data_IF_452913882829
#
_entry.id   IF_452913882829
#
_cell.length_a   1.000
_cell.length_b   1.000
_cell.length_c   1.000
_cell.angle_alpha   90.00
_cell.angle_beta   90.00
_cell.angle_gamma   90.00
#
_symmetry.space_group_name_H-M   'P 1'
#
loop_
_entity.id
_entity.type
_entity.pdbx_description
1 polymer ?
#
# COMPACT_ATOMS: atom_id res chain seq x y z
N UNK A 1 32.78 35.83 -37.42
CA UNK A 1 32.78 36.28 -36.42
C UNK A 1 31.69 35.66 -35.07
N UNK A 2 32.40 34.55 -34.46
CA UNK A 2 30.75 33.63 -33.26
C UNK A 2 30.61 34.93 -32.70
N UNK A 3 29.31 34.59 -32.42
CA UNK A 3 28.60 35.60 -31.47
C UNK A 3 28.28 33.89 -30.08
N UNK A 4 28.68 34.05 -29.35
CA UNK A 4 28.78 32.98 -28.35
C UNK A 4 27.43 33.69 -27.78
N UNK A 5 25.97 32.81 -27.30
CA UNK A 5 24.70 33.02 -26.94
C UNK A 5 25.07 32.32 -25.15
N UNK A 6 25.23 32.99 -24.14
CA UNK A 6 25.66 32.44 -23.04
C UNK A 6 24.41 32.02 -22.56
N UNK A 7 23.93 30.77 -22.34
CA UNK A 7 22.47 30.28 -21.67
C UNK A 7 23.09 30.14 -20.32
N UNK A 8 22.14 31.44 -19.52
CA UNK A 8 21.81 31.09 -18.34
C UNK A 8 20.61 30.13 -17.91
N UNK A 9 20.74 29.28 -17.68
CA UNK A 9 19.80 28.56 -17.42
C UNK A 9 19.83 28.60 -15.98
N UNK A 10 19.13 29.48 -15.66
CA UNK A 10 18.95 29.66 -13.77
C UNK A 10 18.22 27.91 -13.42
N UNK A 11 19.19 26.96 -12.95
CA UNK A 11 18.74 25.73 -11.69
C UNK A 11 17.19 26.10 -10.81
N UNK A 12 16.68 25.99 -11.41
CA UNK A 12 15.48 25.94 -10.07
C UNK A 12 15.24 24.43 -10.49
N UNK A 13 16.00 23.69 -9.22
CA UNK A 13 15.84 22.75 -8.87
C UNK A 13 14.50 22.68 -7.81
N UNK A 14 13.72 22.96 -8.44
CA UNK A 14 12.20 22.37 -8.01
C UNK A 14 12.38 20.99 -7.40
N UNK A 15 12.75 21.09 -6.12
CA UNK A 15 12.90 20.50 -5.16
C UNK A 15 10.88 20.04 -5.00
N UNK A 16 10.77 19.05 -5.98
CA UNK A 16 9.69 18.32 -5.83
C UNK A 16 9.95 17.11 -4.82
N UNK A 17 9.43 17.11 -3.41
CA UNK A 17 9.91 16.55 -2.78
C UNK A 17 8.52 14.93 -2.88
N UNK A 18 8.71 14.91 -3.86
CA UNK A 18 7.56 13.85 -3.97
C UNK A 18 8.19 12.58 -3.43
N UNK A 19 6.99 12.09 -2.75
CA UNK A 19 7.10 10.81 -1.97
C UNK A 19 7.74 9.82 -2.79
N UNK A 20 8.78 9.10 -2.43
CA UNK A 20 9.13 7.73 -3.90
C UNK A 20 7.70 6.57 -3.18
N UNK A 21 6.76 6.71 -4.02
CA UNK A 21 5.95 5.99 -3.70
C UNK A 21 5.79 4.76 -4.95
N UNK A 22 5.50 3.57 -4.01
CA UNK A 22 5.95 2.19 -5.36
C UNK A 22 4.36 2.15 -6.17
N UNK A 23 4.92 2.07 -7.04
CA UNK A 23 3.59 1.89 -8.22
C UNK A 23 4.05 0.86 -8.83
N UNK A 24 2.64 -0.04 -8.99
CA UNK A 24 2.31 -0.98 -9.71
C UNK A 24 2.31 -1.51 -11.01
N UNK A 25 2.90 -2.73 -11.55
CA UNK A 25 3.30 -3.26 -12.75
C UNK A 25 2.02 -3.77 -13.23
N UNK A 26 1.59 -3.85 -14.57
CA UNK A 26 0.65 -4.58 -15.14
C UNK A 26 1.47 -6.36 -15.08
N UNK A 27 0.59 -7.16 -14.80
CA UNK A 27 1.07 -8.44 -14.84
C UNK A 27 1.04 -8.88 -16.33
N UNK A 28 1.93 -10.03 -16.46
CA UNK A 28 2.51 -9.95 -17.78
C UNK A 28 3.15 -11.65 -17.67
N UNK A 29 2.21 -12.67 -17.40
CA UNK A 29 2.81 -13.98 -17.28
C UNK A 29 3.64 -14.60 -16.68
N UNK A 30 4.43 -13.78 -15.78
CA UNK A 30 5.52 -14.28 -14.93
C UNK A 30 4.92 -15.73 -13.85
N UNK A 31 6.69 -16.18 -13.29
CA UNK A 31 5.94 -17.02 -12.38
C UNK A 31 5.50 -16.28 -11.09
N UNK A 32 4.06 -16.23 -10.42
CA UNK A 32 3.99 -15.43 -9.59
C UNK A 32 3.73 -16.40 -8.60
N UNK A 33 4.10 -17.70 -8.09
CA UNK A 33 4.43 -18.53 -7.16
C UNK A 33 4.87 -18.71 -6.30
N UNK A 34 4.12 -18.60 -4.76
CA UNK A 34 5.11 -18.12 -3.25
C UNK A 34 4.92 -16.34 -3.82
N UNK A 35 4.14 -15.31 -4.76
CA UNK A 35 3.80 -14.47 -4.27
C UNK A 35 2.61 -13.97 -3.01
N UNK A 36 2.94 -12.65 -2.51
CA UNK A 36 1.43 -11.88 -1.83
C UNK A 36 0.37 -11.62 -2.61
N UNK A 37 -0.70 -12.00 -2.73
CA UNK A 37 -1.62 -11.15 -3.18
C UNK A 37 -2.87 -10.61 -2.50
N UNK A 38 -3.67 -9.68 -2.67
CA UNK A 38 -4.52 -9.28 -2.06
C UNK A 38 -5.78 -8.07 -2.96
N UNK A 39 -6.75 -8.21 -2.00
CA UNK A 39 -7.80 -7.34 -2.75
C UNK A 39 -7.06 -5.85 -3.29
N UNK A 40 -7.54 -5.23 -4.87
CA UNK A 40 -7.42 -4.09 -5.06
C UNK A 40 -8.51 -3.10 -4.21
N UNK A 41 -8.26 -2.02 -3.48
CA UNK A 41 -9.25 -1.43 -3.14
C UNK A 41 -9.25 -0.04 -4.09
N UNK A 42 -10.91 0.63 -4.58
CA UNK A 42 -11.10 1.61 -5.36
C UNK A 42 -11.63 2.73 -4.12
N UNK A 43 -10.32 3.37 -4.01
CA UNK A 43 -10.43 4.28 -2.90
C UNK A 43 -9.57 5.61 -3.13
N UNK A 44 -9.30 6.16 -2.45
CA UNK A 44 -7.89 7.12 -2.40
C UNK A 44 -6.63 6.74 -1.77
N UNK A 45 -5.75 6.47 -2.35
CA UNK A 45 -4.44 6.31 -1.92
C UNK A 45 -3.70 7.90 -0.94
N UNK A 46 -3.94 7.17 0.57
CA UNK A 46 -3.40 7.92 1.28
C UNK A 46 -1.65 7.52 1.98
N UNK A 47 -1.18 8.26 1.78
CA UNK A 47 0.90 8.45 2.65
C UNK A 47 0.25 9.15 3.79
N UNK A 48 0.52 8.33 4.91
CA UNK A 48 0.73 9.01 6.29
C UNK A 48 2.86 9.44 7.09
N UNK A 49 2.97 10.48 6.12
CA UNK A 49 4.50 10.86 7.00
C UNK A 49 4.59 10.17 8.57
N UNK A 50 4.23 10.03 9.57
CA UNK A 50 4.54 10.21 10.73
C UNK A 50 3.92 11.37 11.42
N UNK A 51 2.93 12.15 10.76
CA UNK A 51 2.45 13.70 11.69
C UNK A 51 0.98 13.79 10.50
N UNK A 52 1.22 13.93 9.16
CA UNK A 52 0.00 14.12 8.16
C UNK A 52 0.13 13.17 7.22
N UNK A 53 -1.24 14.18 6.60
CA UNK A 53 -1.93 12.79 5.70
C UNK A 53 -1.47 13.36 4.18
N UNK A 54 -1.18 13.06 3.03
CA UNK A 54 -1.08 13.44 1.34
C UNK A 54 -1.21 12.16 0.88
N UNK A 55 -1.94 13.10 -0.02
CA UNK A 55 -2.04 12.05 -1.66
C UNK A 55 -1.20 11.31 -2.50
N UNK A 56 -1.41 10.79 -2.93
CA UNK A 56 -0.35 10.45 -4.32
C UNK A 56 0.13 11.04 -4.78
N UNK A 57 0.22 12.82 -5.02
CA UNK A 57 0.60 13.77 -5.68
C UNK A 57 1.02 14.48 -4.88
N UNK A 58 1.24 14.46 -3.49
CA UNK A 58 1.95 15.41 -2.59
C UNK A 58 0.77 16.06 -2.06
N UNK A 59 -0.38 16.53 -2.28
CA UNK A 59 -1.23 17.22 -1.74
C UNK A 59 -1.61 16.85 -0.27
N UNK A 60 -1.27 17.87 0.64
CA UNK A 60 -2.15 17.65 2.56
C UNK A 60 -3.58 17.35 2.00
N UNK A 61 -3.89 16.31 3.08
CA UNK A 61 -5.33 15.90 2.61
C UNK A 61 -5.68 16.74 4.30
N UNK A 62 -6.92 17.16 4.30
CA UNK A 62 -8.01 17.37 5.71
C UNK A 62 -8.01 16.61 6.31
N UNK A 63 -7.71 15.60 7.30
CA UNK A 63 -8.14 14.61 7.65
C UNK A 63 -8.88 15.04 9.16
N UNK A 64 -9.81 14.43 9.92
CA UNK A 64 -9.80 14.94 10.82
C UNK A 64 -9.10 14.32 12.46
N UNK A 65 -8.84 14.58 13.25
CA UNK A 65 -7.65 14.57 14.50
C UNK A 65 -8.35 13.90 15.04
N UNK A 66 -9.53 13.45 15.09
CA UNK A 66 -9.94 12.58 15.91
C UNK A 66 -9.40 10.89 15.22
N UNK A 67 -9.38 10.74 13.56
CA UNK A 67 -9.35 10.02 12.50
C UNK A 67 -7.53 9.34 13.00
N UNK A 68 -6.66 10.63 12.90
CA UNK A 68 -5.30 10.41 13.00
C UNK A 68 -4.88 9.58 14.67
N UNK A 69 -6.24 9.83 15.56
CA UNK A 69 -5.41 9.69 16.67
C UNK A 69 -4.65 8.15 16.72
N UNK A 70 -3.63 8.24 17.68
CA UNK A 70 -2.82 6.66 18.22
C UNK A 70 -3.01 6.39 16.80
N UNK A 71 -1.73 7.05 15.97
CA UNK A 71 -1.31 6.84 14.41
C UNK A 71 0.09 6.73 14.62
N UNK A 72 0.76 5.88 14.19
CA UNK A 72 2.29 5.79 14.82
C UNK A 72 3.24 6.91 14.11
N UNK A 73 4.43 7.44 14.62
CA UNK A 73 5.30 7.95 14.51
C UNK A 73 5.94 7.85 13.35
N UNK A 74 5.70 6.56 12.56
CA UNK A 74 6.31 6.53 11.02
C UNK A 74 5.70 6.31 10.04
N UNK A 75 5.97 6.12 8.58
CA UNK A 75 5.37 6.24 7.61
C UNK A 75 4.36 5.25 7.43
N UNK A 76 3.03 5.08 6.68
CA UNK A 76 2.38 4.32 6.18
C UNK A 76 2.25 4.68 5.33
N UNK A 77 1.72 3.68 4.20
CA UNK A 77 1.21 3.56 2.43
C UNK A 77 -0.20 2.64 2.94
N UNK A 78 -0.96 3.33 2.39
CA UNK A 78 -2.74 2.60 2.34
C UNK A 78 -3.85 3.48 1.37
N UNK A 79 -4.79 2.86 1.61
CA UNK A 79 -5.97 3.36 0.97
C UNK A 79 -7.27 3.71 1.52
N UNK A 80 -7.32 4.76 1.51
CA UNK A 80 -8.72 5.72 2.25
C UNK A 80 -9.95 5.24 2.00
N UNK A 81 -10.72 4.11 2.23
CA UNK A 81 -11.41 3.37 1.42
C UNK A 81 -13.11 3.40 2.24
N UNK A 82 -14.50 3.38 1.78
CA UNK A 82 -15.22 3.04 2.66
C UNK A 82 -15.92 1.44 2.68
N UNK A 83 -16.41 1.05 0.86
CA UNK A 83 -16.97 -0.28 0.47
C UNK A 83 -17.18 0.10 -0.89
N UNK A 84 -17.32 -0.94 -1.20
CA UNK A 84 -17.28 -1.58 -2.70
C UNK A 84 -18.05 -0.40 -3.69
N UNK A 85 -18.09 -0.15 -4.81
CA UNK A 85 -19.05 0.77 -5.64
C UNK A 85 -19.16 1.97 -4.99
N UNK A 86 -18.18 2.46 -4.35
CA UNK A 86 -18.42 3.88 -3.39
C UNK A 86 -17.18 5.09 -3.76
N UNK A 87 -16.42 4.40 -4.87
CA UNK A 87 -15.48 5.85 -5.17
C UNK A 87 -16.32 6.92 -4.93
N UNK A 88 -17.05 7.53 -5.62
CA UNK A 88 -17.89 9.13 -5.64
C UNK A 88 -17.82 9.39 -4.26
N UNK A 89 -18.26 9.18 -3.47
CA UNK A 89 -18.30 9.11 -1.99
C UNK A 89 -16.88 9.35 -1.55
N UNK A 90 -16.39 8.14 -1.77
CA UNK A 90 -14.71 8.13 -1.21
C UNK A 90 -14.07 9.50 -1.37
N UNK A 91 -14.20 10.01 -2.70
CA UNK A 91 -13.28 11.24 -3.45
C UNK A 91 -13.64 12.31 -2.90
N UNK A 92 -15.38 12.57 -2.60
CA UNK A 92 -15.80 13.59 -1.92
C UNK A 92 -15.84 14.11 -1.01
N UNK A 93 -15.45 13.05 -0.18
CA UNK A 93 -15.13 12.99 1.62
C UNK A 93 -13.66 13.25 1.67
N UNK A 94 -12.84 12.46 1.23
CA UNK A 94 -10.97 12.44 1.34
C UNK A 94 -10.71 13.88 0.22
N UNK A 95 -10.93 14.10 -0.59
CA UNK A 95 -10.58 15.45 -1.24
C UNK A 95 -11.32 16.56 -0.61
N UNK A 96 -12.05 16.74 0.00
CA UNK A 96 -12.67 17.67 0.67
C UNK A 96 -11.67 18.69 1.46
N UNK A 97 -11.53 19.92 0.78
CA UNK A 97 -10.87 20.97 1.57
C UNK A 97 -11.61 21.54 3.23
N UNK A 98 -12.74 21.11 3.56
CA UNK A 98 -13.19 20.59 4.96
C UNK A 98 -13.67 19.45 5.16
N UNK A 99 -13.22 19.06 6.34
CA UNK A 99 -13.37 17.73 6.89
C UNK A 99 -14.75 17.97 7.27
N UNK A 100 -15.81 16.58 7.08
CA UNK A 100 -16.74 16.48 7.64
C UNK A 100 -16.89 15.64 7.78
N UNK A 101 -18.41 15.48 9.10
CA UNK A 101 -19.08 13.98 9.53
C UNK A 101 -19.05 12.90 8.89
N UNK A 102 -18.79 12.88 7.39
CA UNK A 102 -18.97 11.51 6.49
C UNK A 102 -17.39 10.99 6.69
N UNK A 103 -16.66 11.19 6.97
CA UNK A 103 -14.84 10.79 7.62
C UNK A 103 -14.95 9.04 8.15
N UNK A 104 -16.62 9.91 9.08
CA UNK A 104 -16.56 8.08 9.63
C UNK A 104 -17.03 6.49 9.33
N UNK A 105 -17.43 6.85 8.04
CA UNK A 105 -17.31 5.68 7.19
C UNK A 105 -16.12 5.52 6.17
N UNK A 106 -15.39 6.37 6.36
CA UNK A 106 -13.44 5.93 6.03
C UNK A 106 -13.16 5.16 6.95
N UNK A 107 -12.25 4.20 6.09
CA UNK A 107 -11.21 3.64 6.63
C UNK A 107 -9.62 3.66 6.24
N UNK A 108 -8.90 3.57 6.76
CA UNK A 108 -7.46 3.86 6.48
C UNK A 108 -6.71 2.58 6.02
N UNK A 109 -6.93 1.61 5.15
CA UNK A 109 -6.31 0.49 4.86
C UNK A 109 -4.61 0.35 4.46
N UNK A 110 -3.99 -0.10 4.95
CA UNK A 110 -2.79 0.14 5.23
C UNK A 110 -2.12 -1.53 4.15
N UNK A 111 -1.16 -1.20 3.42
CA UNK A 111 -0.61 -2.30 2.82
C UNK A 111 0.77 -1.94 2.56
N UNK A 112 1.54 -0.84 3.40
CA UNK A 112 2.72 -0.96 3.28
C UNK A 112 3.20 0.30 4.14
N UNK A 113 4.58 0.04 4.57
CA UNK A 113 5.30 1.07 5.64
C UNK A 113 6.73 1.11 5.35
N UNK A 114 6.52 2.48 4.23
CA UNK A 114 7.61 2.65 3.79
C UNK A 114 8.82 3.05 4.39
N UNK A 115 10.56 2.74 4.15
CA UNK A 115 11.39 2.73 4.34
C UNK A 115 11.91 2.13 5.87
N UNK A 116 10.42 1.54 6.37
CA UNK A 116 11.17 0.34 6.95
C UNK A 116 12.25 -0.41 6.80
N UNK A 117 12.77 -1.19 7.64
CA UNK A 117 13.94 -1.92 8.05
C UNK A 117 13.28 -3.42 7.31
N UNK A 118 13.54 -4.20 6.42
CA UNK A 118 13.28 -5.42 6.46
C UNK A 118 11.89 -5.75 5.17
N UNK A 119 12.14 -6.98 5.12
CA UNK A 119 11.01 -7.43 3.91
C UNK A 119 9.83 -6.88 3.93
N UNK A 120 8.89 -7.23 2.90
CA UNK A 120 7.13 -6.34 2.97
C UNK A 120 6.85 -7.15 4.19
N UNK A 121 6.76 -8.52 4.70
CA UNK A 121 5.57 -9.03 5.18
C UNK A 121 6.49 -8.44 6.73
N UNK A 122 7.85 -8.52 7.06
CA UNK A 122 8.52 -7.35 8.33
C UNK A 122 7.55 -6.08 8.45
N UNK A 123 7.68 -5.21 6.93
CA UNK A 123 7.48 -3.85 7.35
C UNK A 123 5.75 -4.01 7.44
N UNK A 124 4.69 -4.76 7.30
CA UNK A 124 3.37 -4.29 7.36
C UNK A 124 3.07 -5.35 8.52
N UNK A 125 3.98 -6.57 9.22
CA UNK A 125 4.20 -6.43 10.55
C UNK A 125 4.18 -5.41 11.56
N UNK A 126 4.74 -4.19 11.42
CA UNK A 126 5.45 -3.67 12.31
C UNK A 126 4.23 -2.12 12.33
N UNK A 127 3.55 -2.51 10.84
CA UNK A 127 1.96 -1.68 10.98
C UNK A 127 0.97 -2.13 12.17
N UNK A 128 1.15 -3.56 11.81
CA UNK A 128 -0.01 -4.68 12.48
C UNK A 128 0.41 -4.62 14.38
N UNK A 129 1.56 -4.42 14.52
CA UNK A 129 2.24 -4.69 16.04
C UNK A 129 1.76 -3.23 16.83
N UNK A 130 1.89 -2.03 16.10
CA UNK A 130 1.40 -0.71 16.73
C UNK A 130 0.08 -0.62 16.97
N UNK A 131 -0.56 -1.42 16.04
CA UNK A 131 -2.60 -0.88 16.23
C UNK A 131 -2.93 -2.06 16.86
N UNK A 132 -2.01 -3.07 17.25
CA UNK A 132 -2.38 -4.02 18.51
C UNK A 132 -2.24 -3.33 19.95
N UNK A 133 -1.55 -2.54 20.06
CA UNK A 133 -1.42 -1.33 21.54
C UNK A 133 -2.20 -0.31 21.23
N UNK A 134 -2.31 0.30 19.98
CA UNK A 134 -3.01 1.82 19.71
C UNK A 134 -3.94 1.44 18.96
N UNK A 135 -5.00 0.76 19.63
CA UNK A 135 -6.24 0.58 18.93
C UNK A 135 -7.10 1.52 17.84
N UNK A 136 -7.31 1.55 16.56
CA UNK A 136 -8.09 2.75 15.96
C UNK A 136 -8.89 1.81 14.86
N UNK A 137 -10.13 2.40 15.28
CA UNK A 137 -11.88 1.75 14.56
C UNK A 137 -11.08 1.86 12.92
N UNK A 138 -10.49 3.05 12.88
CA UNK A 138 -10.56 3.51 11.23
C UNK A 138 -9.77 3.03 10.48
N UNK A 139 -8.95 2.10 10.96
CA UNK A 139 -7.35 1.69 10.51
C UNK A 139 -8.00 -0.14 9.97
N UNK A 140 -7.32 -0.59 8.85
CA UNK A 140 -6.88 -1.89 8.61
C UNK A 140 -5.89 -1.96 8.50
N UNK A 141 -5.66 -3.52 8.46
CA UNK A 141 -3.98 -3.78 7.75
C UNK A 141 -5.17 -4.77 6.55
N UNK A 142 -3.95 -4.44 5.13
CA UNK A 142 -5.00 -5.40 4.34
C UNK A 142 -4.68 -6.59 4.23
N UNK A 143 -5.18 -7.53 4.34
CA UNK A 143 -4.85 -9.09 4.20
C UNK A 143 -4.51 -9.37 3.09
N UNK A 144 -3.27 -10.09 3.55
CA UNK A 144 -2.12 -10.15 2.31
C UNK A 144 -2.27 -12.07 2.17
N UNK A 145 -2.72 -13.08 1.11
CA UNK A 145 -3.04 -14.20 0.57
C UNK A 145 -1.85 -14.88 0.12
N UNK A 146 -1.07 -15.60 0.07
CA UNK A 146 0.49 -16.58 -0.60
C UNK A 146 -0.65 -17.08 -2.06
N UNK A 147 -0.12 -16.36 -3.06
CA UNK A 147 -0.62 -17.01 -4.11
C UNK A 147 0.14 -18.19 -4.22
N UNK A 148 -0.83 -19.05 -4.82
CA UNK A 148 -0.46 -20.54 -5.04
C UNK A 148 0.32 -21.06 -6.38
N UNK A 149 -0.45 -20.17 -7.49
CA UNK A 149 -0.03 -20.79 -8.73
C UNK A 149 -1.07 -19.51 -9.68
N UNK A 150 -1.52 -19.30 -10.75
CA UNK A 150 -2.26 -18.81 -11.08
C UNK A 150 -3.49 -18.75 -11.65
N UNK A 151 -4.32 -20.22 -11.24
CA UNK A 151 -5.66 -21.05 -11.08
C UNK A 151 -6.02 -20.20 -9.19
N UNK A 152 -5.17 -20.42 -8.23
CA UNK A 152 -5.68 -19.51 -7.52
C UNK A 152 -5.71 -17.98 -7.08
N UNK A 153 -4.62 -17.23 -8.26
CA UNK A 153 -4.66 -15.83 -8.38
C UNK A 153 -6.30 -15.52 -9.65
N UNK A 154 -7.07 -16.40 -10.28
CA UNK A 154 -7.86 -16.19 -11.23
C UNK A 154 -8.51 -16.56 -10.38
N UNK A 155 -9.03 -17.56 -9.16
CA UNK A 155 -10.40 -17.59 -8.72
C UNK A 155 -10.30 -16.98 -7.50
N UNK A 156 -9.35 -16.36 -7.27
CA UNK A 156 -9.70 -14.59 -6.26
C UNK A 156 -9.84 -14.10 -6.67
N UNK A 157 -9.51 -13.55 -7.94
CA UNK A 157 -9.80 -12.59 -8.52
C UNK A 157 -11.16 -12.20 -9.12
N UNK A 158 -11.75 -13.97 -9.38
CA UNK A 158 -13.09 -14.09 -9.71
C UNK A 158 -14.18 -13.96 -8.43
N UNK A 159 -13.79 -14.55 -7.38
CA UNK A 159 -14.08 -13.72 -6.10
C UNK A 159 -14.54 -12.47 -5.65
N UNK A 160 -13.76 -11.37 -5.91
CA UNK A 160 -13.35 -10.22 -5.67
C UNK A 160 -14.37 -9.71 -6.37
N UNK A 161 -14.24 -10.04 -8.07
CA UNK A 161 -15.53 -9.11 -8.98
C UNK A 161 -16.79 -10.00 -8.55
N UNK A 162 -16.98 -10.80 -8.46
CA UNK A 162 -18.19 -10.93 -8.03
C UNK A 162 -18.79 -10.49 -6.99
N UNK A 163 -18.35 -10.19 -5.76
CA UNK A 163 -18.56 -9.53 -4.80
C UNK A 163 -18.50 -8.16 -4.70
N UNK A 164 -18.39 -7.15 -6.57
CA UNK A 164 -17.85 -6.07 -7.08
C UNK A 164 -16.64 -5.25 -6.06
N UNK A 165 -15.82 -5.95 -6.31
CA UNK A 165 -14.58 -5.28 -5.77
C UNK A 165 -13.90 -5.19 -7.49
N UNK A 166 -12.66 -4.37 -7.31
CA UNK A 166 -12.20 -3.39 -8.24
C UNK A 166 -10.95 -4.44 -8.80
N UNK A 167 -10.35 -5.67 -7.92
CA UNK A 167 -9.48 -6.57 -8.55
C UNK A 167 -8.35 -7.07 -7.27
N UNK A 168 -7.15 -7.92 -7.97
CA UNK A 168 -6.20 -7.92 -7.44
C UNK A 168 -5.03 -7.34 -7.27
N UNK A 169 -4.08 -7.26 -6.20
CA UNK A 169 -2.78 -6.87 -6.71
C UNK A 169 -1.82 -8.09 -6.40
N UNK A 170 -0.85 -7.99 -6.80
CA UNK A 170 0.26 -9.41 -6.14
C UNK A 170 1.63 -8.74 -6.22
N UNK A 171 2.35 -9.01 -5.32
CA UNK A 171 3.22 -8.62 -4.85
C UNK A 171 4.61 -9.88 -4.27
N UNK A 172 5.70 -9.46 -5.29
CA UNK A 172 7.01 -10.46 -5.05
C UNK A 172 7.19 -10.05 -3.66
N UNK A 173 7.55 -11.20 -3.12
CA UNK A 173 8.41 -11.46 -2.08
C UNK A 173 9.54 -12.23 -1.62
N UNK A 174 10.43 -11.65 -1.47
CA UNK A 174 11.88 -12.49 -1.36
C UNK A 174 11.93 -13.55 -0.05
N UNK A 175 11.86 -14.27 -0.62
CA UNK A 175 12.02 -15.84 0.41
C UNK A 175 13.24 -15.87 0.75
N UNK A 176 13.90 -16.00 1.90
CA UNK A 176 15.10 -16.97 2.18
C UNK A 176 15.00 -18.36 2.03
N UNK A 177 15.45 -18.87 0.95
CA UNK A 177 15.74 -20.41 0.37
C UNK A 177 17.03 -20.97 1.08
N UNK A 178 17.25 -22.20 1.14
CA UNK A 178 18.76 -22.80 1.60
C UNK A 178 18.84 -23.33 0.27
N UNK A 179 18.34 -24.30 -0.23
CA UNK A 179 18.54 -25.28 -1.86
C UNK A 179 17.62 -24.86 -2.47
N UNK A 180 17.83 -25.47 -3.87
CA UNK A 180 16.84 -26.07 -4.81
C UNK A 180 16.93 -27.51 -4.88
N UNK A 181 15.44 -27.83 -5.79
CA UNK A 181 15.20 -29.04 -6.25
C UNK A 181 15.63 -29.11 -7.39
N UNK A 182 16.20 -30.18 -7.99
CA UNK A 182 16.30 -30.66 -9.28
C UNK A 182 15.42 -30.46 -10.87
N UNK A 183 14.27 -29.46 -10.07
CA UNK A 183 13.56 -28.68 -11.29
C UNK A 183 13.71 -27.46 -11.16
N UNK A 184 14.47 -27.13 -10.43
CA UNK A 184 14.46 -25.52 -9.79
C UNK A 184 13.70 -24.42 -8.93
N UNK A 185 12.79 -25.74 -8.22
CA UNK A 185 12.24 -25.29 -6.88
C UNK A 185 12.63 -24.63 -6.00
N UNK A 186 12.75 -23.89 -5.03
CA UNK A 186 13.54 -23.43 -4.10
C UNK A 186 12.77 -24.71 -3.05
N UNK A 187 13.83 -25.54 -2.03
CA UNK A 187 14.39 -26.03 -1.38
C UNK A 187 14.21 -24.84 0.37
N UNK A 188 13.12 -25.59 1.34
CA UNK A 188 12.67 -24.90 2.82
C UNK A 188 12.61 -23.11 2.45
N UNK A 189 11.92 -22.82 1.52
CA UNK A 189 11.74 -21.44 1.42
C UNK A 189 10.59 -21.05 2.42
N UNK A 190 11.60 -20.37 3.16
CA UNK A 190 10.72 -20.11 4.64
C UNK A 190 10.25 -18.34 4.34
N UNK A 191 9.05 -18.54 4.09
CA UNK A 191 8.74 -17.23 4.44
C UNK A 191 8.69 -17.19 5.85
N UNK A 192 9.30 -15.61 5.66
CA UNK A 192 9.35 -15.52 7.43
C UNK A 192 7.35 -15.19 7.97
N UNK A 193 7.03 -16.70 8.54
CA UNK A 193 5.70 -16.86 9.25
C UNK A 193 6.24 -16.57 10.25
N UNK A 194 5.44 -15.02 11.04
CA UNK A 194 5.15 -15.00 12.22
C UNK A 194 3.97 -15.58 13.05
N UNK A 195 4.86 -16.60 14.13
CA UNK A 195 4.19 -16.85 14.92
C UNK A 195 3.16 -16.39 15.29
N UNK A 196 1.59 -16.50 15.29
CA UNK A 196 0.85 -16.43 16.35
C UNK A 196 1.09 -16.85 17.60
N UNK A 197 1.10 -16.13 18.74
CA UNK A 197 1.30 -16.42 20.22
C UNK A 197 -0.20 -17.13 20.50
N UNK A 198 -0.11 -18.41 20.84
CA UNK A 198 -1.20 -19.27 21.72
C UNK A 198 -1.31 -18.62 22.60
#
# INVERSE_FOLDING_TARGET
MLKILILIFALFHSFAFGFEVQKPQIYDDQNITSWLMSEKLDGIRGYWDGKEFYSKNGNKLNVPDWFIKDFPPFPLDGELWSKRNDFEFIQSTVLDTHSSNEWKKITYNIFEVPNAKGDFSTRLQKAKEWFLEHQNPHVNIIKQIVCKDEYHLQGFLDEIIALKGEGVVIKMVTFKYYDFTKNGVPKFASFLRVREKE
#
